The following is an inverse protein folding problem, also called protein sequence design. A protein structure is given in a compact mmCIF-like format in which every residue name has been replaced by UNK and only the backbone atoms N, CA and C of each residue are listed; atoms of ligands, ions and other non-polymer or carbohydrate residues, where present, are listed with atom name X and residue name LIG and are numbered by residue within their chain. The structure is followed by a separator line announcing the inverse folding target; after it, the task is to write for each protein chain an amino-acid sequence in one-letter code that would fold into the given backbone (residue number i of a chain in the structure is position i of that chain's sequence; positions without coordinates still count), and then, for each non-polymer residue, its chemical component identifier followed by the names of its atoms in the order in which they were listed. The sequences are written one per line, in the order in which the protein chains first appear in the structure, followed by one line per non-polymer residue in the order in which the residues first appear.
data_IF_919340704199
#
_entry.id   IF_919340704199
#
_cell.length_a   1.000
_cell.length_b   1.000
_cell.length_c   1.000
_cell.angle_alpha   90.00
_cell.angle_beta   90.00
_cell.angle_gamma   90.00
#
_symmetry.space_group_name_H-M   'P 1'
#
loop_
_entity.id
_entity.type
_entity.pdbx_description
1 polymer ?
#
# COMPACT_ATOMS: atom_id res chain seq x y z
N UNK A 1 13.36 -66.95 50.23
CA UNK A 1 13.66 -66.59 49.12
C UNK A 1 12.88 -65.06 49.15
N UNK A 2 14.17 -64.46 48.13
CA UNK A 2 14.60 -63.02 48.09
C UNK A 2 13.21 -62.52 46.78
N UNK A 3 12.02 -61.72 47.00
CA UNK A 3 11.42 -60.88 45.89
C UNK A 3 12.34 -60.27 45.60
N UNK A 4 12.70 -60.14 44.14
CA UNK A 4 13.39 -59.19 43.59
C UNK A 4 12.20 -58.09 43.11
N UNK A 5 12.78 -56.81 43.47
CA UNK A 5 11.50 -55.58 43.46
C UNK A 5 12.00 -54.92 42.50
N UNK A 6 10.85 -55.10 41.59
CA UNK A 6 10.48 -55.06 40.35
C UNK A 6 10.58 -53.35 39.67
N UNK A 7 11.84 -53.13 39.49
CA UNK A 7 11.65 -51.74 39.32
C UNK A 7 11.20 -51.19 38.44
N UNK A 8 9.93 -49.99 38.32
CA UNK A 8 9.37 -49.49 37.19
C UNK A 8 9.86 -48.93 36.28
N UNK A 9 10.83 -48.84 35.25
CA UNK A 9 12.27 -48.42 34.40
C UNK A 9 11.40 -46.97 33.87
N UNK A 10 10.27 -46.50 33.98
CA UNK A 10 9.68 -44.97 33.58
C UNK A 10 8.75 -44.53 34.63
N UNK A 11 8.88 -43.17 35.05
CA UNK A 11 7.64 -42.94 36.23
C UNK A 11 7.39 -41.79 35.86
N UNK A 12 6.15 -41.20 35.86
CA UNK A 12 5.63 -40.03 35.21
C UNK A 12 6.46 -38.70 36.77
N UNK A 13 6.91 -37.94 36.43
CA UNK A 13 7.00 -36.71 37.06
C UNK A 13 5.77 -36.06 37.86
N UNK A 14 6.12 -36.18 39.44
CA UNK A 14 4.62 -35.77 40.10
C UNK A 14 4.30 -34.68 39.36
N UNK A 15 2.64 -34.46 39.41
CA UNK A 15 1.80 -32.86 38.93
C UNK A 15 2.11 -32.81 37.15
N UNK A 16 2.14 -33.75 36.30
CA UNK A 16 2.84 -33.27 35.23
C UNK A 16 1.54 -33.58 34.42
N UNK A 17 0.20 -33.90 34.81
CA UNK A 17 -0.88 -34.07 34.38
C UNK A 17 -1.40 -32.16 34.42
N UNK A 18 -1.18 -31.72 35.93
CA UNK A 18 -2.05 -30.38 36.29
C UNK A 18 -0.96 -29.62 35.38
N UNK A 19 0.45 -29.31 35.28
CA UNK A 19 1.04 -28.73 34.28
C UNK A 19 0.82 -28.63 32.89
N UNK A 20 0.38 -29.71 32.45
CA UNK A 20 -0.46 -29.78 30.91
C UNK A 20 -1.28 -29.19 30.62
N UNK A 21 -2.38 -29.72 32.01
CA UNK A 21 -3.37 -29.18 31.60
C UNK A 21 -3.79 -27.71 31.56
N UNK A 22 -2.65 -27.07 32.25
CA UNK A 22 -2.50 -25.65 33.09
C UNK A 22 -2.26 -24.94 31.14
N UNK A 23 -0.99 -25.51 30.88
CA UNK A 23 -0.62 -25.27 29.33
C UNK A 23 -1.17 -25.20 28.53
N UNK A 24 -1.77 -26.47 27.96
CA UNK A 24 -2.82 -26.60 27.13
C UNK A 24 -4.35 -26.05 27.24
N UNK A 25 -4.38 -25.32 28.56
CA UNK A 25 -5.66 -23.84 28.53
C UNK A 25 -4.91 -22.71 27.76
N UNK A 26 -3.76 -22.38 27.95
CA UNK A 26 -2.94 -21.17 27.74
C UNK A 26 -3.19 -21.59 26.71
N UNK A 27 -2.83 -22.07 25.76
CA UNK A 27 -2.55 -22.27 24.31
C UNK A 27 -3.63 -22.76 23.94
N UNK A 28 -5.02 -23.00 24.03
CA UNK A 28 -5.87 -23.05 23.70
C UNK A 28 -7.31 -21.49 23.79
N UNK A 29 -6.84 -20.74 24.61
CA UNK A 29 -7.58 -19.57 24.94
C UNK A 29 -6.86 -18.70 23.71
N UNK A 30 -7.76 -18.52 23.08
CA UNK A 30 -7.97 -17.65 22.41
C UNK A 30 -7.68 -15.76 22.78
N UNK A 31 -6.40 -15.67 22.34
CA UNK A 31 -5.95 -14.54 23.07
C UNK A 31 -6.62 -13.48 22.15
N UNK A 32 -7.79 -12.62 22.30
CA UNK A 32 -7.98 -11.16 22.28
C UNK A 32 -7.37 -9.97 21.74
N UNK A 33 -6.10 -10.18 20.75
CA UNK A 33 -5.21 -9.09 19.96
C UNK A 33 -6.34 -8.21 19.69
N UNK A 34 -6.55 -6.85 20.48
CA UNK A 34 -6.31 -5.77 20.45
C UNK A 34 -6.97 -5.46 18.77
N UNK A 35 -8.09 -4.66 18.42
CA UNK A 35 -8.09 -5.23 16.47
C UNK A 35 -6.85 -3.56 16.34
N UNK A 36 -6.70 -2.63 17.58
CA UNK A 36 -5.51 -1.34 17.18
C UNK A 36 -4.27 -2.48 16.97
N UNK A 37 -3.64 -3.39 18.11
CA UNK A 37 -2.25 -3.75 17.34
C UNK A 37 -2.34 -4.70 15.53
N UNK A 38 -3.24 -4.85 14.79
CA UNK A 38 -3.59 -5.20 13.89
C UNK A 38 -3.69 -3.98 12.87
N UNK A 39 -4.06 -3.05 13.02
CA UNK A 39 -3.79 -1.43 12.02
C UNK A 39 -2.35 -0.99 12.30
N UNK A 40 -2.01 -1.48 13.41
CA UNK A 40 -0.80 -0.02 13.77
C UNK A 40 0.76 -0.24 12.76
N UNK A 41 0.40 -1.40 11.85
CA UNK A 41 1.74 -1.49 10.79
C UNK A 41 0.93 -0.95 9.48
N UNK A 42 -0.23 -0.58 9.30
CA UNK A 42 -0.62 0.02 8.39
C UNK A 42 -1.31 1.55 8.69
N UNK A 43 -1.62 2.09 10.02
CA UNK A 43 -1.43 3.46 9.95
C UNK A 43 0.31 3.88 9.77
N UNK A 44 0.75 2.90 10.42
CA UNK A 44 2.21 3.74 10.28
C UNK A 44 2.87 4.00 8.52
N UNK A 45 2.22 2.57 8.07
CA UNK A 45 2.28 2.61 6.21
C UNK A 45 1.84 4.41 5.58
N UNK A 46 0.49 4.05 6.03
CA UNK A 46 -0.15 5.64 5.87
C UNK A 46 0.35 7.04 6.17
N UNK A 47 0.57 6.95 7.40
CA UNK A 47 1.56 7.98 7.77
C UNK A 47 2.79 8.27 7.19
N UNK A 48 3.71 7.28 6.76
CA UNK A 48 5.08 7.63 5.97
C UNK A 48 4.56 7.99 4.82
N UNK A 49 3.74 7.64 3.75
CA UNK A 49 3.30 8.53 2.65
C UNK A 49 2.70 9.69 2.40
N UNK A 50 1.74 9.68 3.41
CA UNK A 50 1.20 11.57 4.08
C UNK A 50 2.26 11.95 3.92
N UNK A 51 3.60 11.84 4.92
CA UNK A 51 4.54 12.78 5.14
C UNK A 51 5.24 13.07 3.76
N UNK A 52 5.42 11.81 2.72
CA UNK A 52 6.02 12.30 1.64
C UNK A 52 5.57 13.01 0.73
N UNK A 53 3.92 13.15 0.54
CA UNK A 53 3.00 13.55 -0.11
C UNK A 53 3.17 15.26 0.63
N UNK A 54 2.93 15.50 1.74
CA UNK A 54 3.18 16.95 2.61
C UNK A 54 4.74 17.22 2.13
N UNK A 55 5.58 16.67 2.23
CA UNK A 55 7.00 16.99 2.08
C UNK A 55 6.86 17.44 0.60
N UNK A 56 6.92 16.60 -0.46
CA UNK A 56 7.04 16.76 -1.79
C UNK A 56 5.86 18.08 -2.32
N UNK A 57 4.51 18.28 -1.77
CA UNK A 57 4.24 19.69 -1.59
C UNK A 57 4.12 20.51 -1.28
N UNK A 58 5.56 20.69 -0.04
CA UNK A 58 5.91 22.02 0.65
C UNK A 58 7.20 22.30 -0.40
N UNK A 59 7.96 21.42 -1.04
CA UNK A 59 8.64 21.23 -1.70
C UNK A 59 8.44 22.43 -2.82
N UNK A 60 7.45 21.92 -3.54
CA UNK A 60 6.77 22.50 -4.94
C UNK A 60 6.39 23.85 -4.26
N UNK A 61 5.49 24.38 -3.94
CA UNK A 61 4.95 25.31 -3.44
C UNK A 61 6.11 26.53 -2.71
N UNK A 62 7.14 25.90 -1.99
CA UNK A 62 8.48 26.86 -1.96
C UNK A 62 9.56 27.15 -3.58
N UNK A 63 9.15 25.98 -4.41
CA UNK A 63 10.15 26.39 -5.63
C UNK A 63 9.04 27.51 -6.34
N UNK A 64 8.00 27.09 -6.72
CA UNK A 64 6.83 27.53 -7.69
C UNK A 64 5.97 28.77 -7.04
N UNK A 65 6.12 29.20 -5.84
CA UNK A 65 5.52 30.04 -5.14
C UNK A 65 4.06 29.70 -4.81
N UNK A 66 3.00 29.76 -3.84
CA UNK A 66 1.91 29.76 -3.26
C UNK A 66 0.75 30.14 -4.36
N UNK A 67 0.97 28.74 -5.26
CA UNK A 67 -0.52 29.06 -6.36
C UNK A 67 -0.06 28.15 -7.87
N UNK A 68 1.04 27.81 -8.04
CA UNK A 68 1.15 27.44 -9.41
C UNK A 68 0.95 25.81 -9.26
N UNK A 69 -0.10 25.49 -9.82
CA UNK A 69 0.16 24.80 -11.13
C UNK A 69 -0.60 25.44 -12.31
N UNK A 70 -0.09 26.77 -13.25
CA UNK A 70 -0.85 27.02 -14.36
C UNK A 70 -0.50 26.89 -15.11
N UNK A 71 1.01 27.31 -15.14
CA UNK A 71 1.48 27.26 -16.40
C UNK A 71 1.97 26.40 -17.30
N UNK A 72 1.64 25.38 -16.80
CA UNK A 72 2.06 23.90 -17.20
C UNK A 72 0.70 23.16 -18.24
N UNK A 73 -0.29 24.12 -17.37
CA UNK A 73 -1.84 23.30 -18.12
C UNK A 73 -2.01 24.49 -19.28
N UNK A 74 -1.12 25.52 -19.08
CA UNK A 74 -1.75 26.45 -20.44
C UNK A 74 -0.67 26.25 -21.82
N UNK A 75 0.47 25.90 -21.25
CA UNK A 75 1.45 25.46 -22.20
C UNK A 75 1.56 24.06 -22.94
N UNK A 76 0.97 23.32 -21.99
CA UNK A 76 0.57 21.52 -22.39
C UNK A 76 -1.14 21.93 -23.51
N UNK A 77 -1.91 22.68 -23.18
CA UNK A 77 -3.18 23.49 -24.05
C UNK A 77 -2.55 23.86 -25.51
N UNK A 78 -1.77 25.04 -25.46
CA UNK A 78 -1.03 25.65 -26.44
C UNK A 78 -0.65 24.77 -27.41
N UNK A 79 0.11 23.51 -26.99
CA UNK A 79 1.04 22.82 -27.90
C UNK A 79 0.15 21.97 -28.20
N UNK A 80 -1.26 21.11 -27.99
CA UNK A 80 -2.31 20.79 -28.08
C UNK A 80 -3.31 21.24 -29.34
N UNK A 81 -3.73 22.90 -29.75
CA UNK A 81 -4.15 23.27 -29.99
C UNK A 81 -3.64 24.00 -31.42
N UNK A 82 -2.03 23.70 -31.39
CA UNK A 82 -1.34 24.20 -32.69
C UNK A 82 -1.20 22.72 -33.53
N UNK A 83 -1.24 21.46 -32.94
CA UNK A 83 -1.47 20.17 -33.62
C UNK A 83 -2.25 20.15 -34.23
N UNK A 84 -3.39 20.60 -33.32
CA UNK A 84 -5.15 20.81 -34.13
C UNK A 84 -5.00 21.55 -34.98
N UNK A 85 -4.89 22.66 -34.90
CA UNK A 85 -5.25 23.46 -36.37
C UNK A 85 -4.54 23.37 -37.51
N UNK A 86 -3.25 22.65 -37.21
CA UNK A 86 -2.50 22.10 -38.16
C UNK A 86 -2.92 21.23 -39.26
N UNK A 87 -3.53 19.74 -38.21
CA UNK A 87 -4.15 19.32 -39.10
C UNK A 87 -5.55 18.77 -39.70
N UNK A 88 -6.24 20.37 -39.50
CA UNK A 88 -7.34 21.32 -39.66
C UNK A 88 -7.45 21.59 -40.64
N UNK A 89 -6.18 22.79 -41.13
CA UNK A 89 -5.56 23.20 -42.13
C UNK A 89 -5.35 22.49 -43.30
N UNK A 90 -4.27 21.24 -43.26
CA UNK A 90 -4.38 19.95 -44.14
C UNK A 90 -5.32 19.37 -44.35
N UNK A 91 -6.37 19.02 -43.49
CA UNK A 91 -7.80 18.83 -44.34
C UNK A 91 -8.68 19.18 -44.95
N UNK A 92 -8.36 20.77 -44.89
CA UNK A 92 -9.51 21.62 -45.39
C UNK A 92 -8.68 21.78 -46.95
N UNK A 93 -6.96 21.85 -46.76
CA UNK A 93 -6.50 21.65 -48.08
C UNK A 93 -6.66 20.56 -49.25
N UNK A 94 -6.66 19.35 -48.76
CA UNK A 94 -6.91 18.20 -49.69
C UNK A 94 -8.68 17.86 -49.67
N UNK A 95 -9.46 18.52 -49.54
CA UNK A 95 -11.09 18.67 -49.94
C UNK A 95 -11.21 20.10 -50.97
N UNK A 96 -10.19 21.08 -50.44
CA UNK A 96 -10.50 21.77 -51.68
C UNK A 96 -9.25 21.41 -52.85
N UNK A 97 -8.50 20.88 -53.18
CA UNK A 97 -7.61 20.29 -54.18
C UNK A 97 -8.60 19.16 -54.76
N UNK A 98 -9.45 18.47 -54.21
CA UNK A 98 -9.94 16.98 -55.08
C UNK A 98 -11.35 17.94 -55.48
N UNK A 99 -11.62 18.96 -55.34
CA UNK A 99 -12.69 19.68 -55.67
C UNK A 99 -11.87 20.73 -56.99
N UNK A 100 -10.89 20.74 -57.37
CA UNK A 100 -10.15 21.77 -58.25
C UNK A 100 -9.57 20.83 -59.59
N UNK A 101 -9.65 19.42 -59.54
CA UNK A 101 -9.27 18.77 -60.43
C UNK A 101 -10.58 17.68 -61.13
N UNK A 102 -11.71 18.58 -60.99
CA UNK A 102 -13.02 17.89 -61.77
C UNK A 102 -13.43 19.09 -62.64
#
# INVERSE_FOLDING_TARGET
MKMARQRMPFAVPENYFEQFAGQLEKSITPQRKPLWALARPIVAAAAAFAGLIAVSYLVLTLQNGIGAPADDYMAVRQEYAEIIADQFEEFQLEDILADADE
#
